data_IF_108036509057
#
_entry.id   IF_108036509057
#
_cell.length_a   1.000
_cell.length_b   1.000
_cell.length_c   1.000
_cell.angle_alpha   90.00
_cell.angle_beta   90.00
_cell.angle_gamma   90.00
#
_symmetry.space_group_name_H-M   'P 1'
#
loop_
_entity.id
_entity.type
_entity.pdbx_description
1 polymer ?
#
# COMPACT_ATOMS: atom_id res chain seq x y z
N UNK A 1 9.03 12.83 -7.05
CA UNK A 1 7.65 13.43 -7.82
C UNK A 1 7.32 14.97 -6.48
N UNK A 2 7.19 15.68 -6.41
CA UNK A 2 7.00 16.84 -5.01
C UNK A 2 5.77 16.68 -5.45
N UNK A 3 5.25 16.64 -3.98
CA UNK A 3 3.76 16.83 -3.51
C UNK A 3 3.65 18.18 -3.11
N UNK A 4 2.07 18.63 -3.39
CA UNK A 4 2.09 20.02 -2.54
C UNK A 4 0.81 19.72 -1.86
N UNK A 5 0.91 20.74 -0.74
CA UNK A 5 -0.50 20.61 0.37
C UNK A 5 -0.97 21.97 0.69
N UNK A 6 -2.08 22.48 0.89
CA UNK A 6 -2.25 23.45 1.52
C UNK A 6 -2.83 23.54 2.94
N UNK A 7 -2.34 24.48 3.85
CA UNK A 7 -2.56 23.98 4.53
C UNK A 7 -2.86 25.21 5.75
N UNK A 8 -4.06 25.51 6.91
CA UNK A 8 -4.31 26.27 7.64
C UNK A 8 -3.69 26.08 8.85
N UNK A 9 -2.98 27.46 9.82
CA UNK A 9 -2.90 27.30 10.83
C UNK A 9 -4.12 28.06 11.65
N UNK A 10 -3.61 28.05 12.99
CA UNK A 10 -4.72 28.78 14.02
C UNK A 10 -5.47 29.24 14.12
N UNK A 11 -4.58 30.63 12.78
CA UNK A 11 -5.13 32.04 12.59
C UNK A 11 -6.12 32.27 11.29
N UNK A 12 -6.42 30.54 10.74
CA UNK A 12 -6.66 30.55 9.53
C UNK A 12 -6.33 31.37 8.53
N UNK A 13 -4.79 31.32 8.69
CA UNK A 13 -4.33 31.59 7.63
C UNK A 13 -3.68 30.87 6.80
N UNK A 14 -3.50 30.16 5.77
CA UNK A 14 -2.93 29.37 4.48
C UNK A 14 -1.86 29.36 3.90
N UNK A 15 -1.12 28.63 3.87
CA UNK A 15 -0.27 28.33 2.62
C UNK A 15 0.08 27.14 2.47
N UNK A 16 0.55 27.15 0.70
CA UNK A 16 0.80 26.03 -0.29
C UNK A 16 2.07 25.66 0.08
N UNK A 17 2.43 24.63 0.57
CA UNK A 17 3.66 23.77 0.80
C UNK A 17 3.72 22.39 0.83
N UNK A 18 5.16 21.61 0.63
CA UNK A 18 5.14 20.76 -0.03
C UNK A 18 5.70 19.58 1.31
N UNK A 19 5.36 17.98 0.73
CA UNK A 19 5.43 17.21 1.24
C UNK A 19 5.88 15.73 1.03
N UNK A 20 6.56 15.33 1.52
CA UNK A 20 7.17 13.80 0.85
C UNK A 20 7.28 12.70 1.83
N UNK A 21 7.42 11.49 1.13
CA UNK A 21 7.12 10.39 2.06
C UNK A 21 8.34 9.92 2.88
N UNK A 22 8.78 9.65 3.91
CA UNK A 22 9.71 9.52 5.07
C UNK A 22 9.43 7.77 4.54
N UNK A 23 10.35 7.50 3.06
CA UNK A 23 11.22 5.56 3.10
C UNK A 23 12.51 5.66 3.27
N UNK A 24 12.59 5.41 4.21
CA UNK A 24 14.50 5.13 4.41
C UNK A 24 14.32 3.95 3.74
N UNK A 25 15.85 4.59 3.16
CA UNK A 25 16.13 3.13 2.46
C UNK A 25 17.02 1.84 3.20
N UNK A 26 16.67 0.69 2.79
CA UNK A 26 16.89 -0.39 3.39
C UNK A 26 18.67 -0.46 4.05
N UNK A 27 18.59 -0.51 5.50
CA UNK A 27 20.02 0.02 6.18
C UNK A 27 20.73 -1.59 5.29
N UNK A 28 20.10 -2.21 5.32
CA UNK A 28 21.03 -3.99 5.03
C UNK A 28 20.43 -4.15 3.56
N UNK A 29 22.18 -4.85 2.91
CA UNK A 29 21.47 -5.08 1.52
C UNK A 29 22.34 -6.43 1.37
N UNK A 30 21.61 -6.98 0.85
CA UNK A 30 21.94 -8.79 0.05
C UNK A 30 22.99 -8.47 -0.51
N UNK A 31 24.27 -9.28 0.08
CA UNK A 31 26.11 -9.20 -0.54
C UNK A 31 26.09 -10.66 -1.28
N UNK A 32 26.75 -10.79 -2.16
CA UNK A 32 27.06 -11.87 -2.49
C UNK A 32 29.03 -11.77 -2.22
N UNK A 33 29.95 -12.68 -1.75
CA UNK A 33 31.43 -12.70 -2.23
C UNK A 33 31.95 -12.70 -3.79
N UNK A 34 31.19 -12.20 -4.14
CA UNK A 34 31.51 -12.04 -5.47
C UNK A 34 31.56 -10.35 -6.14
N UNK A 35 32.43 -9.84 -6.77
CA UNK A 35 32.45 -8.28 -7.58
C UNK A 35 30.88 -7.98 -8.35
N UNK A 36 29.97 -7.39 -7.30
CA UNK A 36 28.91 -7.08 -8.54
C UNK A 36 27.82 -6.65 -7.24
N UNK A 37 26.73 -5.61 -8.00
CA UNK A 37 25.21 -5.27 -7.72
C UNK A 37 24.57 -6.85 -7.46
N UNK A 38 23.86 -7.35 -6.53
CA UNK A 38 22.83 -8.55 -6.38
C UNK A 38 21.07 -8.39 -7.02
N UNK A 39 21.44 -8.55 -8.10
CA UNK A 39 20.27 -8.33 -8.75
C UNK A 39 18.89 -9.32 -8.85
N UNK A 40 17.72 -9.13 -8.37
CA UNK A 40 16.32 -10.07 -8.94
C UNK A 40 16.02 -10.00 -10.04
N UNK A 41 16.34 -11.34 -10.73
CA UNK A 41 15.55 -11.52 -12.17
C UNK A 41 14.27 -12.51 -12.09
N UNK A 42 13.76 -12.22 -13.02
CA UNK A 42 12.64 -13.56 -13.38
C UNK A 42 12.89 -14.22 -14.36
N UNK A 43 12.46 -15.46 -13.95
CA UNK A 43 12.63 -16.38 -15.04
C UNK A 43 11.39 -16.86 -15.85
N UNK A 44 10.76 -17.53 -16.84
CA UNK A 44 10.08 -18.41 -17.32
C UNK A 44 9.74 -19.91 -16.33
N UNK A 45 8.84 -20.17 -15.97
CA UNK A 45 8.98 -21.52 -15.10
C UNK A 45 8.42 -22.74 -15.92
N UNK A 46 7.32 -21.88 -16.64
CA UNK A 46 6.22 -22.88 -16.98
C UNK A 46 5.22 -22.24 -18.26
N UNK A 47 4.80 -22.70 -19.29
CA UNK A 47 3.36 -21.96 -19.85
C UNK A 47 2.49 -22.68 -19.52
N UNK A 48 1.38 -21.79 -20.48
CA UNK A 48 -0.13 -22.34 -20.54
C UNK A 48 0.29 -24.28 -20.99
N UNK A 49 0.97 -24.67 -21.49
CA UNK A 49 1.37 -26.03 -22.26
C UNK A 49 1.42 -26.53 -21.25
N UNK A 50 2.45 -26.55 -20.49
CA UNK A 50 3.09 -27.27 -19.68
C UNK A 50 2.97 -27.26 -18.32
N UNK A 51 1.55 -26.70 -18.29
CA UNK A 51 0.67 -26.58 -16.82
C UNK A 51 0.16 -28.32 -16.26
N UNK A 52 0.17 -28.30 -15.18
CA UNK A 52 -0.25 -29.95 -14.78
C UNK A 52 -1.73 -29.93 -15.35
N UNK A 53 -2.60 -28.83 -15.52
CA UNK A 53 -4.06 -28.91 -15.88
C UNK A 53 -3.95 -29.36 -17.47
N UNK A 54 -2.98 -28.83 -18.03
CA UNK A 54 -3.09 -29.26 -19.62
C UNK A 54 -2.70 -30.39 -20.18
N UNK A 55 -1.29 -30.82 -18.99
CA UNK A 55 -1.03 -31.99 -19.84
C UNK A 55 -1.94 -33.38 -19.05
N UNK A 56 -2.77 -33.25 -18.23
CA UNK A 56 -3.80 -34.48 -17.69
C UNK A 56 -4.22 -34.15 -18.90
N UNK A 57 -5.08 -33.01 -19.60
CA UNK A 57 -6.56 -33.10 -20.46
C UNK A 57 -5.99 -34.04 -21.47
N UNK A 58 -4.56 -34.16 -22.14
CA UNK A 58 -3.91 -34.71 -22.83
C UNK A 58 -3.85 -36.46 -23.13
N UNK A 59 -3.98 -36.77 -21.48
CA UNK A 59 -4.04 -38.18 -21.81
C UNK A 59 -5.72 -38.58 -21.64
N UNK A 60 -5.53 -40.27 -22.20
CA UNK A 60 -6.49 -41.25 -22.20
C UNK A 60 -6.37 -42.33 -21.20
N UNK A 61 -7.10 -42.47 -20.61
CA UNK A 61 -7.64 -43.56 -19.53
C UNK A 61 -8.33 -44.91 -19.78
N UNK A 62 -8.73 -46.10 -19.73
CA UNK A 62 -9.36 -47.37 -20.05
C UNK A 62 -10.83 -46.97 -19.20
N UNK A 63 -9.87 -46.58 -17.73
CA UNK A 63 -11.11 -46.64 -16.77
C UNK A 63 -12.18 -44.97 -15.97
N UNK A 64 -13.54 -45.40 -15.87
CA UNK A 64 -13.97 -44.53 -15.45
C UNK A 64 -14.12 -43.94 -14.01
N UNK A 65 -13.56 -45.10 -13.08
CA UNK A 65 -12.95 -44.70 -11.60
C UNK A 65 -11.50 -44.83 -11.28
N UNK A 66 -11.19 -43.48 -10.79
CA UNK A 66 -10.33 -43.01 -10.62
C UNK A 66 -9.10 -42.13 -11.44
N UNK A 67 -10.29 -42.11 -12.83
CA UNK A 67 -9.56 -41.00 -13.77
C UNK A 67 -8.25 -40.32 -13.54
N UNK A 68 -8.86 -39.46 -12.40
CA UNK A 68 -7.48 -38.33 -12.08
C UNK A 68 -6.36 -38.63 -11.47
N UNK A 69 -6.48 -39.99 -10.54
CA UNK A 69 -5.40 -40.49 -10.12
C UNK A 69 -4.32 -41.21 -11.34
N UNK A 70 -5.28 -42.33 -11.97
CA UNK A 70 -5.11 -42.92 -13.15
C UNK A 70 -3.69 -41.67 -14.49
N UNK A 71 -4.69 -40.90 -14.37
CA UNK A 71 -3.69 -39.82 -15.51
C UNK A 71 -2.84 -39.42 -14.57
N UNK A 72 -2.61 -39.29 -13.38
CA UNK A 72 -1.91 -38.42 -12.51
C UNK A 72 -0.37 -39.47 -12.45
N UNK A 73 -1.09 -40.51 -12.70
CA UNK A 73 0.24 -41.88 -12.87
C UNK A 73 0.87 -41.53 -13.73
N UNK A 74 0.02 -41.90 -14.83
CA UNK A 74 0.59 -41.77 -16.55
C UNK A 74 1.59 -40.48 -16.86
N UNK A 75 1.12 -39.42 -15.59
CA UNK A 75 1.98 -38.04 -16.45
C UNK A 75 3.49 -38.14 -15.48
N UNK A 76 2.96 -38.83 -14.17
CA UNK A 76 4.47 -39.06 -13.45
C UNK A 76 5.10 -39.75 -14.15
N UNK A 77 5.13 -40.69 -14.79
CA UNK A 77 6.05 -41.70 -15.65
C UNK A 77 6.29 -40.80 -16.84
N UNK A 78 5.58 -40.52 -17.58
CA UNK A 78 6.04 -39.23 -18.50
C UNK A 78 6.76 -38.36 -18.32
N UNK A 79 6.76 -37.77 -17.14
CA UNK A 79 8.16 -36.54 -16.72
C UNK A 79 9.18 -37.55 -16.22
N UNK A 80 9.38 -38.42 -15.68
CA UNK A 80 10.17 -39.59 -15.04
C UNK A 80 11.21 -39.70 -16.76
N UNK A 81 10.47 -40.13 -17.84
CA UNK A 81 10.74 -40.57 -19.15
C UNK A 81 11.34 -39.14 -20.32
N UNK A 82 10.44 -38.02 -20.09
CA UNK A 82 10.73 -36.95 -21.00
C UNK A 82 10.62 -35.84 -20.80
N UNK A 83 10.81 -35.49 -19.75
CA UNK A 83 10.40 -33.98 -19.00
C UNK A 83 9.55 -33.26 -19.63
N UNK A 84 8.40 -33.94 -20.34
CA UNK A 84 7.17 -33.01 -20.54
C UNK A 84 6.45 -31.67 -19.86
N UNK A 85 7.07 -31.15 -18.47
CA UNK A 85 6.80 -30.36 -18.09
C UNK A 85 7.75 -28.94 -17.98
N UNK A 86 8.89 -29.69 -18.90
CA UNK A 86 9.97 -28.51 -19.27
C UNK A 86 10.17 -28.07 -20.73
N UNK A 87 9.33 -27.14 -21.43
CA UNK A 87 9.66 -26.32 -22.47
C UNK A 87 10.79 -25.94 -22.75
N UNK A 88 12.03 -26.81 -23.14
CA UNK A 88 13.13 -26.38 -23.12
C UNK A 88 13.69 -25.37 -24.33
N UNK A 89 12.92 -24.33 -25.17
CA UNK A 89 13.16 -23.24 -25.85
C UNK A 89 12.50 -22.36 -25.00
N UNK A 90 11.77 -22.02 -23.79
CA UNK A 90 10.87 -21.28 -23.16
C UNK A 90 11.27 -20.86 -21.95
N UNK A 91 11.60 -22.12 -20.91
CA UNK A 91 11.86 -22.79 -19.50
C UNK A 91 13.52 -21.80 -19.44
N UNK A 92 13.50 -21.21 -18.63
CA UNK A 92 14.60 -20.37 -17.73
C UNK A 92 14.98 -18.79 -18.28
N UNK A 93 14.42 -18.63 -19.38
CA UNK A 93 14.34 -17.04 -20.37
C UNK A 93 14.00 -16.43 -19.30
N UNK A 94 14.70 -15.11 -19.53
CA UNK A 94 14.72 -14.02 -18.44
C UNK A 94 13.27 -13.16 -18.83
N UNK A 95 12.40 -12.61 -18.14
CA UNK A 95 11.35 -12.02 -18.13
C UNK A 95 11.61 -10.50 -17.62
N UNK A 96 11.72 -9.86 -18.43
CA UNK A 96 11.04 -8.03 -18.35
C UNK A 96 10.22 -7.59 -18.83
N UNK A 97 9.07 -6.28 -18.14
CA UNK A 97 8.08 -5.61 -19.08
C UNK A 97 6.94 -6.53 -18.97
N UNK A 98 6.79 -7.05 -17.75
CA UNK A 98 5.31 -7.92 -17.76
C UNK A 98 4.29 -6.63 -18.00
N UNK A 99 3.07 -7.40 -18.55
CA UNK A 99 2.17 -6.73 -18.40
C UNK A 99 0.71 -7.77 -17.94
N UNK A 100 0.43 -7.24 -17.21
CA UNK A 100 -0.63 -8.13 -16.72
C UNK A 100 -1.92 -8.38 -17.10
N UNK A 101 -1.86 -9.89 -17.37
CA UNK A 101 -3.66 -10.09 -18.06
C UNK A 101 -4.47 -11.00 -17.36
N UNK A 102 -5.97 -10.61 -16.88
CA UNK A 102 -6.78 -11.65 -16.32
C UNK A 102 -7.13 -12.85 -16.94
N UNK A 103 -6.84 -13.87 -16.98
CA UNK A 103 -7.24 -15.43 -17.67
C UNK A 103 -8.45 -15.64 -16.71
N UNK A 104 -9.37 -17.03 -17.51
CA UNK A 104 -10.73 -17.54 -16.99
C UNK A 104 -9.88 -18.71 -16.50
N UNK A 105 -11.15 -19.67 -16.26
CA UNK A 105 -10.61 -21.08 -16.37
C UNK A 105 -10.18 -21.77 -17.13
N UNK A 106 -10.51 -21.14 -18.51
CA UNK A 106 -9.75 -22.00 -19.48
C UNK A 106 -8.95 -21.35 -20.18
N UNK A 107 -8.33 -20.57 -19.39
CA UNK A 107 -6.90 -20.16 -19.87
C UNK A 107 -7.15 -18.94 -20.52
N UNK A 108 -8.06 -18.31 -20.99
CA UNK A 108 -8.66 -17.69 -21.90
C UNK A 108 -8.11 -16.03 -21.27
N UNK A 109 -7.66 -14.88 -22.33
CA UNK A 109 -7.99 -13.92 -21.73
C UNK A 109 -9.18 -13.01 -21.21
N UNK A 110 -9.45 -12.41 -20.23
CA UNK A 110 -10.46 -11.95 -20.10
C UNK A 110 -10.60 -10.29 -20.29
N UNK A 111 -11.63 -9.39 -21.27
CA UNK A 111 -11.74 -8.17 -21.74
C UNK A 111 -12.09 -7.47 -20.52
N UNK A 112 -12.82 -8.23 -19.92
CA UNK A 112 -14.14 -7.13 -18.91
C UNK A 112 -14.05 -7.80 -17.61
N UNK A 113 -14.06 -6.76 -16.44
CA UNK A 113 -13.42 -7.54 -15.24
C UNK A 113 -14.59 -6.55 -14.25
N UNK A 114 -15.25 -7.15 -13.75
CA UNK A 114 -16.09 -6.97 -12.66
C UNK A 114 -15.81 -7.02 -11.54
N UNK A 115 -15.22 -5.62 -11.14
CA UNK A 115 -14.60 -5.50 -9.54
C UNK A 115 -15.96 -5.40 -8.20
N UNK A 116 -15.35 -6.18 -7.32
CA UNK A 116 -16.31 -6.19 -6.60
C UNK A 116 -15.57 -6.26 -5.26
N UNK A 117 -16.39 -5.16 -4.23
CA UNK A 117 -15.75 -5.04 -2.64
C UNK A 117 -16.73 -6.12 -1.70
N UNK A 118 -15.62 -7.03 -1.03
CA UNK A 118 -16.29 -8.12 -0.48
C UNK A 118 -15.64 -7.52 0.71
N UNK A 119 -17.02 -7.12 1.84
CA UNK A 119 -16.39 -7.01 3.37
C UNK A 119 -16.84 -7.73 4.19
N UNK A 120 -16.35 -8.27 5.25
CA UNK A 120 -15.95 -9.14 6.18
C UNK A 120 -15.96 -8.55 7.48
N UNK A 121 -16.36 -8.98 8.58
CA UNK A 121 -16.61 -8.93 10.07
C UNK A 121 -14.94 -9.76 10.38
N UNK A 122 -14.79 -9.44 11.57
CA UNK A 122 -13.40 -9.81 12.22
C UNK A 122 -13.61 -11.16 12.35
N UNK A 123 -14.85 -12.18 12.68
CA UNK A 123 -14.85 -13.35 12.79
C UNK A 123 -15.19 -13.74 11.14
N UNK A 124 -14.35 -13.13 9.80
CA UNK A 124 -14.51 -13.80 8.68
C UNK A 124 -15.89 -13.44 8.09
N UNK A 125 -17.09 -13.48 8.65
CA UNK A 125 -18.17 -13.86 8.05
C UNK A 125 -18.59 -12.59 6.79
N UNK A 126 -19.37 -12.93 5.87
CA UNK A 126 -19.33 -11.90 4.87
C UNK A 126 -20.11 -10.97 5.39
N UNK A 127 -20.36 -9.96 5.56
CA UNK A 127 -21.17 -8.60 5.33
C UNK A 127 -22.23 -8.45 4.45
N UNK A 128 -21.31 -7.48 3.83
CA UNK A 128 -21.40 -6.68 1.98
C UNK A 128 -21.10 -7.09 1.49
N UNK A 129 -21.67 -7.40 0.23
CA UNK A 129 -21.05 -7.32 -0.89
C UNK A 129 -21.60 -6.11 -2.44
N UNK A 130 -20.44 -5.01 -2.45
CA UNK A 130 -21.16 -3.87 -3.58
C UNK A 130 -19.87 -3.56 -4.22
N UNK A 131 -20.05 -2.47 -5.07
CA UNK A 131 -19.40 -1.94 -6.12
C UNK A 131 -18.34 -0.92 -5.25
N UNK A 132 -17.16 -0.95 -5.83
CA UNK A 132 -15.80 -0.28 -5.53
C UNK A 132 -16.30 0.91 -4.98
N UNK A 133 -16.18 1.37 -3.46
CA UNK A 133 -16.20 3.10 -3.44
C UNK A 133 -14.79 3.56 -3.87
N UNK A 134 -14.88 4.68 -4.79
CA UNK A 134 -13.02 5.13 -5.10
C UNK A 134 -13.66 6.48 -4.35
N UNK A 135 -12.41 7.01 -3.53
CA UNK A 135 -12.74 8.34 -2.75
C UNK A 135 -11.94 9.20 -3.81
N UNK A 136 -12.49 10.75 -3.87
CA UNK A 136 -11.19 11.22 -4.92
C UNK A 136 -10.27 12.24 -3.10
N UNK A 137 -9.28 12.91 -3.90
CA UNK A 137 -8.14 13.21 -3.45
C UNK A 137 -8.59 14.55 -2.33
N UNK A 138 -8.90 14.86 -1.60
CA UNK A 138 -9.32 15.96 -0.71
C UNK A 138 -8.46 16.87 0.21
N UNK A 139 -6.80 16.69 -0.32
CA UNK A 139 -5.78 17.38 0.17
C UNK A 139 -4.94 18.34 -0.86
N UNK A 140 -5.27 18.23 -2.28
CA UNK A 140 -4.86 19.20 -3.87
C UNK A 140 -6.03 20.35 -3.64
N UNK A 141 -7.16 19.87 -3.42
CA UNK A 141 -8.14 20.79 -4.26
C UNK A 141 -8.60 21.85 -2.94
N UNK A 142 -8.28 21.09 -2.06
CA UNK A 142 -9.03 21.86 -0.67
C UNK A 142 -8.01 22.15 0.94
N UNK A 143 -8.03 23.06 1.14
CA UNK A 143 -7.31 23.23 2.84
C UNK A 143 -7.54 22.38 3.82
N UNK A 144 -5.95 21.80 4.12
CA UNK A 144 -6.02 21.18 5.68
C UNK A 144 -6.51 22.21 6.13
N UNK A 145 -7.33 21.54 7.05
CA UNK A 145 -7.51 22.83 8.25
C UNK A 145 -7.56 22.21 9.55
N UNK A 146 -6.49 23.38 10.44
CA UNK A 146 -5.73 22.76 11.78
C UNK A 146 -6.86 22.78 12.20
N UNK A 147 -8.04 21.77 13.38
CA UNK A 147 -8.93 21.54 13.77
C UNK A 147 -8.80 22.20 15.64
N UNK A 148 -7.54 22.99 15.84
CA UNK A 148 -7.72 23.15 17.24
C UNK A 148 -7.43 21.84 18.21
N UNK A 149 -7.95 20.37 17.52
CA UNK A 149 -7.67 19.29 18.59
C UNK A 149 -6.44 18.86 18.71
N UNK A 150 -5.82 19.16 20.06
CA UNK A 150 -4.45 19.11 20.54
C UNK A 150 -4.51 17.75 21.13
N UNK A 151 -3.79 16.61 20.70
CA UNK A 151 -3.53 15.44 21.97
C UNK A 151 -1.65 15.07 22.26
N UNK A 152 -1.67 15.00 23.69
CA UNK A 152 -0.14 15.03 24.30
C UNK A 152 0.56 13.74 23.09
N UNK A 153 1.53 13.77 23.21
CA UNK A 153 2.44 12.50 22.69
C UNK A 153 2.25 11.66 23.88
N UNK A 154 2.70 12.01 24.65
CA UNK A 154 2.15 10.50 26.14
C UNK A 154 0.75 10.02 25.92
N UNK A 155 -0.16 10.29 25.39
CA UNK A 155 -1.41 10.00 25.70
C UNK A 155 -1.46 9.24 23.51
N UNK A 156 -1.09 9.30 22.67
CA UNK A 156 -1.51 8.57 21.36
C UNK A 156 -0.29 7.33 21.78
N UNK A 157 0.71 7.15 21.98
CA UNK A 157 1.44 5.98 21.58
C UNK A 157 0.51 4.61 22.29
N UNK A 158 -0.42 4.97 23.27
CA UNK A 158 -1.81 3.81 23.62
C UNK A 158 -2.84 3.57 22.78
N UNK A 159 -3.08 4.58 21.73
CA UNK A 159 -4.73 4.84 21.57
C UNK A 159 -4.60 4.80 19.88
N UNK A 160 -3.50 5.13 19.22
CA UNK A 160 -3.71 5.54 17.78
C UNK A 160 -2.32 4.36 17.04
N UNK A 161 -2.34 3.91 16.17
CA UNK A 161 -1.20 2.84 14.85
C UNK A 161 -0.70 4.26 13.97
N UNK A 162 0.24 5.04 13.67
CA UNK A 162 0.63 4.94 12.31
C UNK A 162 0.92 4.36 11.60
N UNK A 163 0.33 4.46 10.52
CA UNK A 163 1.02 3.53 9.17
C UNK A 163 1.55 4.15 8.06
N UNK A 164 1.43 5.49 7.76
CA UNK A 164 2.06 6.17 7.02
C UNK A 164 2.64 7.77 7.59
N UNK A 165 3.69 8.18 7.33
CA UNK A 165 4.23 9.26 7.71
C UNK A 165 5.03 10.51 6.63
N UNK A 166 4.74 11.51 6.55
CA UNK A 166 4.76 12.47 5.84
C UNK A 166 5.87 14.05 6.23
N UNK A 167 6.83 14.61 5.78
CA UNK A 167 7.52 15.34 6.07
C UNK A 167 7.28 16.34 5.30
N UNK A 168 6.56 17.27 5.94
CA UNK A 168 6.82 18.68 5.67
C UNK A 168 7.43 19.55 5.48
N UNK A 169 7.72 20.33 4.00
CA UNK A 169 8.52 21.03 4.05
C UNK A 169 7.69 22.60 3.46
N UNK A 170 8.86 23.46 3.57
CA UNK A 170 8.82 25.00 3.12
C UNK A 170 9.01 25.20 1.28
N UNK A 171 8.73 25.92 0.88
CA UNK A 171 9.23 26.00 -0.44
C UNK A 171 9.65 27.19 -0.57
N UNK A 172 9.63 28.53 0.18
CA UNK A 172 10.37 29.80 0.55
C UNK A 172 10.56 30.40 2.04
N UNK A 173 11.16 31.19 1.79
CA UNK A 173 11.10 31.94 3.43
C UNK A 173 9.72 32.41 4.35
N UNK A 174 8.95 32.67 3.44
CA UNK A 174 7.63 33.05 4.07
C UNK A 174 6.85 32.17 4.69
N UNK A 175 6.95 30.77 3.62
CA UNK A 175 6.32 29.55 4.17
C UNK A 175 7.27 29.05 5.33
N UNK A 176 8.55 28.97 5.32
CA UNK A 176 9.27 28.61 6.41
C UNK A 176 8.82 29.30 7.74
N UNK A 177 8.71 30.34 7.73
CA UNK A 177 8.14 31.48 9.06
C UNK A 177 6.70 30.69 9.53
N UNK A 178 5.97 30.24 8.64
CA UNK A 178 4.78 29.56 8.70
C UNK A 178 4.45 28.54 9.38
N UNK A 179 5.35 27.63 8.80
CA UNK A 179 5.61 26.13 9.43
C UNK A 179 6.69 26.03 10.55
N UNK A 180 7.71 27.07 10.62
CA UNK A 180 8.46 27.09 12.12
C UNK A 180 7.34 27.18 13.36
N UNK A 181 6.68 28.63 12.95
CA UNK A 181 5.90 28.94 13.96
C UNK A 181 5.12 27.75 14.58
N UNK A 182 4.23 26.56 12.80
CA UNK A 182 3.05 25.93 14.12
C UNK A 182 4.38 24.61 14.27
N UNK A 183 5.54 24.62 13.92
CA UNK A 183 6.08 22.95 14.92
C UNK A 183 6.46 23.77 15.89
N UNK A 184 7.15 24.98 16.55
CA UNK A 184 7.31 25.59 18.20
C UNK A 184 5.93 25.35 18.33
N UNK A 185 5.19 25.67 18.36
CA UNK A 185 3.77 26.08 19.07
C UNK A 185 3.35 24.21 19.47
N UNK A 186 3.86 23.38 18.04
CA UNK A 186 3.39 21.89 18.69
C UNK A 186 4.46 21.14 19.70
N UNK A 187 5.68 22.13 19.49
CA UNK A 187 6.92 21.19 20.22
C UNK A 187 6.45 21.51 21.75
N UNK A 188 6.28 23.00 22.01
CA UNK A 188 6.57 23.60 23.18
C UNK A 188 4.96 23.28 24.14
N UNK A 189 4.34 22.71 23.37
CA UNK A 189 2.78 21.93 23.89
C UNK A 189 2.85 20.06 24.13
N UNK A 190 4.30 19.81 23.75
CA UNK A 190 4.37 18.38 23.25
C UNK A 190 3.01 17.41 23.19
N UNK A 191 2.55 17.98 22.02
CA UNK A 191 1.21 17.43 21.17
C UNK A 191 1.09 17.24 20.09
N UNK A 192 0.47 16.74 19.05
CA UNK A 192 -0.06 16.42 18.15
C UNK A 192 -1.12 17.15 17.66
N UNK A 193 -1.65 18.16 16.57
CA UNK A 193 -2.60 18.79 16.27
C UNK A 193 -3.53 17.95 15.00
N UNK A 194 -4.20 17.53 15.83
CA UNK A 194 -5.38 16.76 14.74
C UNK A 194 -5.74 17.83 13.31
N UNK A 195 -5.41 17.23 12.20
CA UNK A 195 -6.03 18.35 10.53
C UNK A 195 -6.83 16.97 10.35
N UNK A 196 -7.67 18.19 9.41
CA UNK A 196 -8.88 17.26 9.00
C UNK A 196 -8.96 18.30 7.09
N UNK A 197 -9.59 17.40 6.44
CA UNK A 197 -9.97 18.01 5.59
C UNK A 197 -11.54 17.96 5.00
N UNK A 198 -11.90 18.32 3.84
CA UNK A 198 -13.17 18.61 3.44
C UNK A 198 -13.64 20.06 3.90
N UNK A 199 -14.72 20.33 3.11
CA UNK A 199 -15.33 22.33 3.61
C UNK A 199 -14.97 22.77 5.16
N UNK A 200 -15.97 21.57 6.09
CA UNK A 200 -16.06 21.70 7.20
C UNK A 200 -14.59 21.47 8.34
N UNK A 201 -13.50 21.12 7.33
CA UNK A 201 -12.35 20.58 7.99
C UNK A 201 -12.11 19.61 9.11
N UNK A 202 -13.04 18.78 9.13
CA UNK A 202 -13.76 17.32 10.01
C UNK A 202 -13.45 15.99 9.19
N UNK A 203 -13.36 16.10 8.22
CA UNK A 203 -13.57 14.86 7.17
C UNK A 203 -11.81 14.22 7.25
N UNK A 204 -11.69 12.90 7.33
CA UNK A 204 -10.39 12.26 6.95
C UNK A 204 -10.03 12.91 5.58
N UNK A 205 -8.21 12.71 5.77
CA UNK A 205 -7.22 12.67 4.41
C UNK A 205 -7.70 11.97 3.23
N UNK A 206 -7.78 12.40 2.60
CA UNK A 206 -7.44 11.00 1.00
C UNK A 206 -6.67 11.82 0.38
N UNK A 207 -5.07 11.04 0.48
CA UNK A 207 -3.79 11.84 -0.53
C UNK A 207 -4.06 11.36 -2.07
N UNK A 208 -4.68 11.10 -2.62
CA UNK A 208 -4.22 10.23 -3.84
C UNK A 208 -6.30 9.80 -4.05
N UNK A 209 -6.28 9.83 -5.43
CA UNK A 209 -7.66 8.95 -5.80
C UNK A 209 -7.32 8.08 -5.49
N UNK A 210 -9.05 7.17 -5.46
CA UNK A 210 -8.63 5.80 -5.08
C UNK A 210 -8.13 5.34 -3.59
N UNK A 211 -7.68 6.09 -2.76
CA UNK A 211 -6.94 6.32 -1.51
C UNK A 211 -8.24 5.85 -0.34
N UNK A 212 -7.10 5.19 0.48
CA UNK A 212 -8.17 5.14 1.94
C UNK A 212 -8.06 6.74 2.52
N UNK A 213 -9.25 6.78 3.18
CA UNK A 213 -9.26 8.04 3.70
C UNK A 213 -8.68 7.87 5.24
N UNK A 214 -7.79 8.53 6.08
CA UNK A 214 -6.66 8.61 7.27
C UNK A 214 -6.94 9.70 8.17
N UNK A 215 -7.19 9.53 9.10
CA UNK A 215 -6.63 10.59 10.32
C UNK A 215 -5.70 11.02 10.30
N UNK A 216 -5.19 12.16 10.07
CA UNK A 216 -4.14 13.10 10.31
C UNK A 216 -3.84 13.74 11.92
N UNK A 217 -2.54 13.99 11.57
CA UNK A 217 -2.18 14.10 12.74
C UNK A 217 -0.47 14.83 12.18
N UNK A 218 -0.77 16.47 13.12
CA UNK A 218 0.74 16.73 12.60
C UNK A 218 1.36 16.88 13.59
N UNK A 219 2.87 16.25 13.81
CA UNK A 219 4.09 16.35 14.49
C UNK A 219 4.88 18.27 14.38
N UNK A 220 5.28 18.74 15.32
CA UNK A 220 6.47 19.61 15.13
C UNK A 220 7.37 19.47 16.21
N UNK A 221 8.52 19.76 15.91
CA UNK A 221 9.65 19.50 16.38
C UNK A 221 10.80 20.97 15.99
N UNK A 222 11.25 21.53 16.93
CA UNK A 222 12.27 22.52 16.63
C UNK A 222 13.59 22.39 17.24
N UNK A 223 14.52 22.83 17.02
CA UNK A 223 15.77 22.82 17.22
C UNK A 223 16.64 23.84 16.65
N UNK A 224 16.81 25.25 17.60
CA UNK A 224 17.68 26.63 17.41
C UNK A 224 16.63 27.44 16.20
N UNK A 225 17.12 27.62 14.81
CA UNK A 225 16.62 28.04 13.26
C UNK A 225 16.19 26.79 12.48
N UNK A 226 15.99 25.30 13.14
CA UNK A 226 15.49 24.09 12.59
C UNK A 226 14.33 23.97 12.57
N UNK A 227 13.23 23.13 11.96
CA UNK A 227 11.93 22.40 12.50
C UNK A 227 12.09 21.62 11.76
N UNK A 228 11.06 20.47 12.35
CA UNK A 228 10.57 19.05 11.34
C UNK A 228 9.08 19.09 12.14
N UNK A 229 8.28 19.58 10.73
CA UNK A 229 7.04 18.93 10.68
C UNK A 229 6.24 17.77 10.29
N UNK A 230 5.92 16.24 11.04
CA UNK A 230 5.90 15.53 10.62
C UNK A 230 4.26 15.05 10.06
N UNK A 231 3.82 14.80 9.56
CA UNK A 231 2.04 14.26 8.64
C UNK A 231 2.11 12.70 9.16
N UNK A 232 1.50 12.39 10.57
CA UNK A 232 0.90 11.19 11.13
C UNK A 232 -0.29 10.52 10.47
N UNK A 233 -0.45 9.49 9.83
CA UNK A 233 -1.16 9.39 9.06
C UNK A 233 -1.79 7.86 9.65
N UNK A 234 -3.47 7.48 10.28
CA UNK A 234 -3.69 6.52 10.91
C UNK A 234 -5.05 6.13 10.41
N UNK A 235 -5.54 5.28 9.81
CA UNK A 235 -6.63 4.44 9.47
C UNK A 235 -7.37 3.39 10.74
N UNK A 236 -6.49 3.20 12.20
CA UNK A 236 -6.57 2.21 13.30
C UNK A 236 -6.33 2.93 14.27
N UNK A 237 -7.14 2.20 15.43
CA UNK A 237 -7.10 2.19 16.99
C UNK A 237 -6.70 1.27 17.86
N UNK A 238 -5.93 1.42 18.51
CA UNK A 238 -5.45 0.34 20.08
C UNK A 238 -7.01 0.65 20.78
N UNK A 239 -7.61 -0.60 20.69
CA UNK A 239 -8.43 -1.14 21.91
C UNK A 239 -8.19 -1.59 22.96
N UNK A 240 -8.68 -1.16 24.28
CA UNK A 240 -8.00 -1.89 25.35
C UNK A 240 -8.94 -3.88 24.90
N UNK A 241 -7.41 -4.55 25.78
CA UNK A 241 -7.72 -5.66 26.05
C UNK A 241 -9.44 -5.79 26.04
N UNK A 242 -10.22 -7.16 25.59
CA UNK A 242 -11.90 -6.87 26.14
C UNK A 242 -11.36 -7.39 27.83
N UNK A 243 -12.40 -7.01 28.52
CA UNK A 243 -11.72 -7.53 30.06
C UNK A 243 -12.80 -8.93 30.12
N UNK A 244 -11.88 -9.78 30.70
CA UNK A 244 -12.44 -11.23 31.02
C UNK A 244 -13.57 -11.32 31.88
#
# INVERSE_FOLDING_TARGET
MIRYIKLSNEKNRDAEVTYRSLNPKASVKLGINAPGDVINKRVLKSTSNTEFSSLIKGLKVDKTEDEQLQKSILLSEKIITDDTEIDFEMSGKYISDLQRVYINEENKPVFKVKKIEKIFSPTAELKEEREPKYNKSNVLDQIVKWTGKMMPKSKVYNKLVFNKKYQIKHINGLTYDFLFDMAKQLDEKDSLMMLGGGESGKEPLVLNDGGKPYRSFLEGRVQDDKYCLILHLTDQELKSLPKK
#
